data_IF_476419424138
#
_entry.id   IF_476419424138
#
_cell.length_a   1.000
_cell.length_b   1.000
_cell.length_c   1.000
_cell.angle_alpha   90.00
_cell.angle_beta   90.00
_cell.angle_gamma   90.00
#
_symmetry.space_group_name_H-M   'P 1'
#
loop_
_entity.id
_entity.type
_entity.pdbx_description
1 polymer ?
#
# COMPACT_ATOMS: atom_id res chain seq x y z
N UNK A 1 2.39 -7.31 -10.36
CA UNK A 1 1.54 -8.17 -9.55
C UNK A 1 1.31 -9.95 -9.65
N UNK A 2 2.37 -10.80 -9.49
CA UNK A 2 2.39 -12.36 -9.77
C UNK A 2 0.43 -12.60 -10.24
N UNK A 3 0.54 -13.24 -11.44
CA UNK A 3 -0.89 -14.17 -11.92
C UNK A 3 -1.64 -14.91 -10.91
N UNK A 4 -0.52 -15.58 -10.25
CA UNK A 4 -1.18 -16.74 -8.78
C UNK A 4 -1.82 -15.73 -7.65
N UNK A 5 -0.78 -14.69 -7.24
CA UNK A 5 -1.86 -13.96 -6.51
C UNK A 5 -3.25 -13.27 -6.72
N UNK A 6 -3.26 -13.17 -7.52
CA UNK A 6 -5.16 -12.24 -8.38
C UNK A 6 -5.95 -13.51 -8.17
N UNK A 7 -5.18 -14.45 -8.78
CA UNK A 7 -6.09 -15.61 -8.88
C UNK A 7 -6.58 -16.45 -7.64
N UNK A 8 -5.75 -16.50 -6.55
CA UNK A 8 -6.04 -17.37 -5.38
C UNK A 8 -6.28 -16.59 -4.37
N UNK A 9 -5.99 -15.13 -4.17
CA UNK A 9 -6.42 -14.14 -3.17
C UNK A 9 -7.18 -12.85 -3.56
N UNK A 10 -7.61 -12.76 -4.68
CA UNK A 10 -8.29 -11.02 -5.36
C UNK A 10 -9.28 -11.76 -6.03
N UNK A 11 -10.12 -13.09 -5.96
CA UNK A 11 -11.18 -13.61 -6.49
C UNK A 11 -10.95 -13.40 -8.45
N UNK A 12 -9.56 -13.56 -8.61
CA UNK A 12 -9.59 -13.88 -10.41
C UNK A 12 -9.46 -11.88 -10.88
N UNK A 13 -8.89 -11.35 -9.92
CA UNK A 13 -8.92 -9.54 -10.62
C UNK A 13 -7.93 -10.15 -12.05
N UNK A 14 -8.75 -9.17 -12.79
CA UNK A 14 -8.35 -8.78 -14.23
C UNK A 14 -6.53 -8.29 -13.72
N UNK A 15 -5.66 -8.12 -14.88
CA UNK A 15 -4.70 -7.87 -15.03
C UNK A 15 -4.83 -6.40 -15.16
N UNK A 16 -5.41 -5.72 -14.46
CA UNK A 16 -5.46 -3.89 -14.21
C UNK A 16 -5.89 -3.54 -12.96
N UNK A 17 -4.83 -2.53 -12.72
CA UNK A 17 -3.93 -2.60 -11.16
C UNK A 17 -5.22 -1.74 -10.09
N UNK A 18 -6.67 -0.48 -11.37
CA UNK A 18 -7.57 -0.11 -10.36
C UNK A 18 -8.40 -1.42 -9.81
N UNK A 19 -8.51 -2.48 -10.57
CA UNK A 19 -9.39 -3.15 -10.49
C UNK A 19 -8.86 -4.58 -9.52
N UNK A 20 -7.55 -4.36 -9.24
CA UNK A 20 -6.62 -5.47 -8.60
C UNK A 20 -6.98 -4.64 -6.88
N UNK A 21 -6.78 -3.29 -6.81
CA UNK A 21 -6.89 -2.36 -5.76
C UNK A 21 -8.20 -2.66 -5.14
N UNK A 22 -8.77 -2.49 -6.02
CA UNK A 22 -10.72 -2.19 -5.72
C UNK A 22 -10.80 -3.50 -4.76
N UNK A 23 -10.70 -4.81 -5.77
CA UNK A 23 -10.81 -6.08 -5.08
C UNK A 23 -10.41 -6.51 -3.51
N UNK A 24 -8.86 -5.34 -3.37
CA UNK A 24 -8.17 -5.75 -2.22
C UNK A 24 -8.38 -4.81 -1.01
N UNK A 25 -9.14 -3.48 -1.77
CA UNK A 25 -9.89 -2.63 -0.22
C UNK A 25 -10.99 -3.01 -0.18
N UNK A 26 -12.08 -3.55 -1.06
CA UNK A 26 -13.48 -4.09 -0.85
C UNK A 26 -13.72 -5.39 0.18
N UNK A 27 -12.58 -6.01 -0.64
CA UNK A 27 -12.66 -7.29 0.59
C UNK A 27 -12.82 -7.20 2.27
N UNK A 28 -13.51 -7.79 2.48
CA UNK A 28 -14.12 -7.83 3.91
C UNK A 28 -12.99 -7.31 5.02
N UNK A 29 -11.87 -8.21 5.25
CA UNK A 29 -10.84 -7.84 6.09
C UNK A 29 -10.40 -6.78 6.55
N UNK A 30 -10.11 -6.06 4.84
CA UNK A 30 -9.59 -4.84 4.85
C UNK A 30 -10.71 -4.00 4.82
N UNK A 31 -11.86 -4.01 4.20
CA UNK A 31 -13.01 -2.99 4.51
C UNK A 31 -13.20 -2.42 6.07
N UNK A 32 -13.32 -3.32 6.94
CA UNK A 32 -14.21 -3.75 8.34
C UNK A 32 -13.23 -2.51 9.23
N UNK A 33 -12.48 -2.23 9.23
CA UNK A 33 -11.68 -1.00 10.00
C UNK A 33 -11.23 -0.15 8.76
N UNK A 34 -11.64 -0.11 7.97
CA UNK A 34 -11.15 1.46 7.10
C UNK A 34 -11.97 2.29 7.55
N UNK A 35 -10.88 3.47 6.97
CA UNK A 35 -11.28 4.90 7.58
C UNK A 35 -12.43 5.34 6.54
N UNK A 36 -13.45 6.08 7.34
CA UNK A 36 -14.42 6.99 6.40
C UNK A 36 -14.22 7.96 5.54
N UNK A 37 -13.21 8.57 6.55
CA UNK A 37 -12.87 9.92 5.53
C UNK A 37 -11.45 9.64 5.07
N UNK A 38 -10.84 10.20 4.28
CA UNK A 38 -9.41 10.59 4.36
C UNK A 38 -8.63 10.37 5.35
N UNK A 39 -7.51 10.19 5.37
CA UNK A 39 -6.22 10.41 6.38
C UNK A 39 -5.69 12.00 6.13
N UNK A 40 -5.16 12.23 7.58
CA UNK A 40 -5.42 14.16 7.21
C UNK A 40 -3.44 14.17 6.60
N UNK A 41 -3.38 14.89 5.76
CA UNK A 41 -2.53 15.26 5.13
C UNK A 41 -2.20 14.61 3.92
N UNK A 42 -3.46 14.39 3.47
CA UNK A 42 -3.58 13.90 1.73
C UNK A 42 -4.79 14.60 1.15
N UNK A 43 -4.64 14.64 -0.39
CA UNK A 43 -5.53 15.22 -0.97
C UNK A 43 -6.90 14.33 -1.02
N UNK A 44 -8.11 14.85 -1.63
CA UNK A 44 -9.41 14.17 -1.67
C UNK A 44 -8.79 13.15 -3.34
N UNK A 45 -8.04 13.86 -3.99
CA UNK A 45 -7.67 13.36 -5.44
C UNK A 45 -6.42 12.45 -5.13
N UNK A 46 -6.03 12.27 -3.98
CA UNK A 46 -4.77 11.63 -4.49
C UNK A 46 -4.75 9.68 -5.08
N UNK A 47 -4.24 9.51 -5.90
CA UNK A 47 -4.03 8.09 -6.86
C UNK A 47 -4.82 7.04 -5.89
N UNK A 48 -3.57 6.79 -4.57
CA UNK A 48 -3.93 5.73 -3.59
C UNK A 48 -4.66 5.82 -2.84
N UNK A 49 -5.87 6.92 -2.38
CA UNK A 49 -6.38 7.48 -1.56
C UNK A 49 -7.55 6.17 -0.72
N UNK A 50 -7.66 5.24 -1.84
CA UNK A 50 -8.85 4.22 -1.32
C UNK A 50 -7.82 3.04 -0.40
N UNK A 51 -6.40 2.61 -0.70
CA UNK A 51 -5.27 2.21 -0.14
C UNK A 51 -4.75 3.03 1.51
N UNK A 52 -4.27 4.13 1.22
CA UNK A 52 -4.12 5.25 2.26
C UNK A 52 -5.84 4.94 3.81
N UNK A 53 -6.38 4.83 3.40
CA UNK A 53 -7.67 4.26 4.09
C UNK A 53 -7.85 3.41 5.05
N UNK A 54 -7.00 1.97 4.19
CA UNK A 54 -6.95 1.00 4.81
C UNK A 54 -5.95 1.04 6.30
N UNK A 55 -6.67 -0.03 7.75
CA UNK A 55 -5.91 0.17 8.48
C UNK A 55 -5.23 -1.66 8.66
N UNK A 56 -5.84 -1.81 8.30
CA UNK A 56 -5.64 -3.64 7.41
C UNK A 56 -5.14 -4.16 6.38
N UNK A 57 -3.90 -4.69 6.12
CA UNK A 57 -3.48 -4.99 4.79
C UNK A 57 -3.66 -6.52 4.46
N UNK A 58 -4.37 -7.12 4.68
CA UNK A 58 -4.88 -8.46 4.99
C UNK A 58 -5.42 -9.53 3.45
N UNK A 59 -4.90 -10.84 3.32
CA UNK A 59 -4.91 -11.27 2.39
C UNK A 59 -5.94 -12.68 2.56
N UNK A 60 -6.89 -13.17 2.21
CA UNK A 60 -7.15 -14.50 2.51
C UNK A 60 -7.47 -15.53 1.51
N UNK A 61 -7.53 -16.78 2.00
CA UNK A 61 -7.87 -17.97 0.92
C UNK A 61 -9.03 -18.53 1.56
N UNK A 62 -10.03 -18.74 1.33
CA UNK A 62 -11.07 -19.75 1.74
C UNK A 62 -10.77 -21.55 1.28
N UNK A 63 -10.73 -21.98 2.07
CA UNK A 63 -10.91 -23.67 1.64
C UNK A 63 -12.36 -24.06 1.74
N UNK A 64 -12.73 -25.40 0.90
CA UNK A 64 -13.86 -26.02 1.42
C UNK A 64 -13.23 -27.36 2.23
N UNK A 65 -14.24 -27.83 2.93
CA UNK A 65 -14.07 -29.06 3.67
C UNK A 65 -13.48 -30.25 3.29
N UNK A 66 -14.00 -30.24 1.75
CA UNK A 66 -13.56 -31.43 1.10
C UNK A 66 -12.15 -31.58 0.61
N UNK A 67 -11.56 -30.24 0.61
CA UNK A 67 -10.24 -29.75 0.15
C UNK A 67 -9.37 -30.04 1.17
N UNK A 68 -9.86 -29.68 2.38
CA UNK A 68 -8.77 -29.71 3.77
C UNK A 68 -8.96 -31.41 3.82
N UNK A 69 -9.30 -32.32 3.66
CA UNK A 69 -9.24 -33.88 4.25
C UNK A 69 -8.81 -34.37 2.64
N UNK A 70 -8.51 -33.84 1.49
CA UNK A 70 -7.63 -34.31 0.70
C UNK A 70 -5.85 -34.94 1.54
N UNK A 71 -5.55 -36.02 0.81
CA UNK A 71 -4.05 -36.39 1.02
C UNK A 71 -2.91 -35.03 0.96
N UNK A 72 -3.44 -34.60 -0.01
CA UNK A 72 -2.73 -33.00 -0.92
C UNK A 72 -2.56 -31.80 -0.43
N UNK A 73 -3.63 -31.38 0.86
CA UNK A 73 -3.91 -30.61 1.46
C UNK A 73 -2.40 -29.77 1.86
N UNK A 74 -1.76 -30.14 2.38
CA UNK A 74 -0.62 -29.64 2.83
C UNK A 74 0.61 -29.08 1.69
N UNK A 75 1.07 -29.91 0.12
CA UNK A 75 1.13 -29.04 -0.53
C UNK A 75 0.45 -28.06 -1.00
N UNK A 76 -0.77 -27.83 -1.28
CA UNK A 76 -1.58 -26.90 -1.92
C UNK A 76 -1.18 -25.87 -0.87
N UNK A 77 -1.42 -26.06 0.51
CA UNK A 77 -0.83 -24.72 1.65
C UNK A 77 0.36 -24.15 1.22
N UNK A 78 1.49 -25.31 0.78
CA UNK A 78 2.70 -24.18 0.82
C UNK A 78 2.81 -24.00 -0.77
N UNK A 79 2.38 -24.07 -1.84
CA UNK A 79 2.27 -23.25 -2.67
C UNK A 79 1.15 -22.06 -2.41
N UNK A 80 0.46 -21.84 -1.85
CA UNK A 80 -0.62 -20.96 -1.55
C UNK A 80 0.64 -20.07 -0.79
N UNK A 81 1.44 -20.33 0.22
CA UNK A 81 2.19 -19.35 1.16
C UNK A 81 3.98 -19.27 -0.02
N UNK A 82 4.10 -20.02 -0.82
CA UNK A 82 4.78 -18.96 -1.56
C UNK A 82 4.05 -17.80 -2.24
N UNK A 83 3.03 -18.12 -3.03
CA UNK A 83 2.69 -17.36 -3.59
C UNK A 83 2.53 -15.85 -2.41
N UNK A 84 2.37 -15.91 -1.00
CA UNK A 84 1.76 -14.83 -0.01
C UNK A 84 3.33 -14.51 0.32
N UNK A 85 4.42 -15.00 0.26
CA UNK A 85 5.58 -14.67 0.70
C UNK A 85 6.05 -13.26 0.31
N UNK A 86 6.44 -13.31 -0.98
CA UNK A 86 6.64 -11.55 -1.58
C UNK A 86 5.83 -10.95 -0.94
N UNK A 87 4.23 -10.67 -0.79
CA UNK A 87 3.77 -9.84 0.04
C UNK A 87 3.89 -9.45 1.50
N UNK A 88 4.64 -10.52 2.19
CA UNK A 88 4.69 -10.29 3.66
C UNK A 88 6.07 -10.10 3.42
N UNK A 89 6.86 -10.31 2.69
CA UNK A 89 8.59 -9.88 2.58
C UNK A 89 8.55 -8.32 2.52
N UNK A 90 7.56 -7.81 1.29
CA UNK A 90 6.76 -6.16 0.99
C UNK A 90 6.63 -5.35 2.20
N UNK A 91 5.63 -6.26 2.84
CA UNK A 91 5.32 -5.56 3.85
C UNK A 91 6.12 -5.15 5.21
N UNK A 92 7.54 -5.64 5.85
CA UNK A 92 7.93 -6.34 6.27
C UNK A 92 9.41 -5.25 6.78
N UNK A 93 9.40 -5.26 4.63
CA UNK A 93 10.50 -4.26 4.98
C UNK A 93 9.92 -2.78 4.79
N UNK A 94 8.54 -2.37 4.69
CA UNK A 94 8.59 -0.77 4.68
C UNK A 94 8.15 -0.70 6.08
N UNK A 95 7.75 -1.43 7.02
CA UNK A 95 7.57 -1.48 8.74
C UNK A 95 8.57 -1.75 9.09
N UNK A 96 9.61 -2.45 9.15
CA UNK A 96 10.83 -2.94 9.89
C UNK A 96 12.11 -3.08 8.80
N UNK A 97 12.35 -1.95 8.29
CA UNK A 97 13.48 -2.21 7.20
C UNK A 97 14.58 -2.44 7.66
N UNK A 98 15.31 -3.51 7.01
CA UNK A 98 16.60 -3.75 7.70
C UNK A 98 17.70 -2.78 7.27
N UNK A 99 18.43 -2.45 8.52
CA UNK A 99 19.54 -1.62 8.62
C UNK A 99 20.42 -1.17 7.51
N UNK A 100 20.24 -2.62 6.84
CA UNK A 100 21.60 -2.60 5.76
C UNK A 100 20.77 -2.58 4.43
N UNK A 101 19.63 -2.35 4.35
CA UNK A 101 18.70 -2.35 2.52
C UNK A 101 18.25 -0.91 2.43
N UNK A 102 19.53 -0.24 3.18
CA UNK A 102 19.72 1.47 2.83
C UNK A 102 20.16 1.69 1.16
N UNK A 103 19.52 1.54 0.74
CA UNK A 103 20.02 1.80 -1.23
C UNK A 103 19.53 3.58 -1.38
N UNK A 104 21.09 3.98 -1.19
CA UNK A 104 21.23 5.73 -1.40
C UNK A 104 20.05 6.53 -1.79
N UNK A 105 19.95 6.66 -0.47
CA UNK A 105 19.14 8.48 -0.53
C UNK A 105 19.60 9.32 -1.90
N UNK A 106 18.94 9.37 -2.85
CA UNK A 106 19.81 10.28 -3.85
C UNK A 106 19.68 11.99 -2.95
N UNK A 107 20.76 12.65 -2.42
CA UNK A 107 21.06 13.80 -1.90
C UNK A 107 19.80 14.69 -1.87
N UNK A 108 19.37 15.73 -0.99
CA UNK A 108 19.35 17.15 -0.48
C UNK A 108 19.27 17.83 -2.39
N UNK A 109 17.30 18.28 -1.87
CA UNK A 109 17.49 20.00 -2.61
C UNK A 109 16.74 20.35 -1.78
N UNK A 110 17.42 21.04 -0.72
CA UNK A 110 16.90 22.23 0.28
C UNK A 110 16.69 23.56 -0.93
N UNK A 111 15.57 23.53 -1.44
CA UNK A 111 15.10 25.28 -2.03
C UNK A 111 14.65 25.80 -0.94
N UNK A 112 16.09 27.13 -0.42
CA UNK A 112 16.41 27.96 0.47
C UNK A 112 15.45 28.92 -0.69
N UNK A 113 14.12 29.24 -0.38
CA UNK A 113 13.42 30.58 -1.48
C UNK A 113 14.13 31.84 0.00
N UNK A 114 15.03 32.21 0.02
CA UNK A 114 15.20 33.49 0.43
C UNK A 114 14.99 34.63 -0.71
N UNK A 115 13.32 34.94 -0.19
CA UNK A 115 13.19 36.03 -1.05
C UNK A 115 12.98 37.27 -0.15
N UNK A 116 13.65 38.49 -0.91
CA UNK A 116 14.34 40.15 0.19
C UNK A 116 13.14 40.77 0.21
N UNK A 117 13.75 41.52 1.61
CA UNK A 117 13.32 42.75 1.89
C UNK A 117 12.37 43.92 1.06
N UNK A 118 11.35 43.80 1.11
CA UNK A 118 10.50 45.00 1.02
C UNK A 118 10.34 45.96 1.81
N UNK A 119 11.36 46.90 1.72
CA UNK A 119 11.89 47.87 2.66
C UNK A 119 11.43 49.47 1.88
N UNK A 120 10.53 49.49 1.44
CA UNK A 120 10.27 51.20 0.77
C UNK A 120 9.97 52.14 1.87
N UNK A 121 11.47 52.61 2.63
CA UNK A 121 11.28 53.93 3.05
C UNK A 121 11.08 54.58 1.87
N UNK A 122 9.96 55.59 2.23
CA UNK A 122 9.83 56.83 1.26
C UNK A 122 10.02 57.64 2.37
N UNK A 123 10.90 58.71 2.58
CA UNK A 123 10.95 59.48 3.34
C UNK A 123 10.23 61.10 2.94
N UNK A 124 9.87 61.91 3.61
CA UNK A 124 9.43 63.35 3.58
C UNK A 124 9.47 63.96 2.20
N UNK A 125 8.13 64.78 2.10
CA UNK A 125 8.31 66.34 1.88
C UNK A 125 7.15 67.20 2.09
N UNK A 126 7.21 68.00 2.91
CA UNK A 126 6.01 69.30 3.16
C UNK A 126 4.66 68.89 3.36
#
# INVERSE_FOLDING_TARGET
MADSMRKQFLNGAPKNEAKVIKEFVTNRTNKENALKVRPQGYDKDHADIALLKLRNFTLGHKFADSEVTKATFSDTVVDLMRVLHPFVKYLNSVVMPDPDDEEEGEDEDEDEDEDEEDEDEDEDDE
#
